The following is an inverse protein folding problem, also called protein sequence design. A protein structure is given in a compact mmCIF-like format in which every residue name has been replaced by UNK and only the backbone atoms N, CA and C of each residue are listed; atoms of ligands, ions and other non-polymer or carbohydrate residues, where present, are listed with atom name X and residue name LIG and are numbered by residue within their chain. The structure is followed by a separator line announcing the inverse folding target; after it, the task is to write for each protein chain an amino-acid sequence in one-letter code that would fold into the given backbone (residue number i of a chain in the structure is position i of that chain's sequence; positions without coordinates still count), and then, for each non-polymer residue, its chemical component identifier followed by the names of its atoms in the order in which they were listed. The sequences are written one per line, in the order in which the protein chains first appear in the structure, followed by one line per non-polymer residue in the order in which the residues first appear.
data_IF_179616834394
#
_entry.id   IF_179616834394
#
_cell.length_a   1.000
_cell.length_b   1.000
_cell.length_c   1.000
_cell.angle_alpha   90.00
_cell.angle_beta   90.00
_cell.angle_gamma   90.00
#
_symmetry.space_group_name_H-M   'P 1'
#
loop_
_entity.id
_entity.type
_entity.pdbx_description
1 polymer ?
#
# COMPACT_ATOMS: atom_id res chain seq x y z
N UNK A 1 -13.92 -11.72 16.97
CA UNK A 1 -13.55 -10.47 16.00
C UNK A 1 -13.11 -9.08 16.11
N UNK A 2 -11.67 -9.74 16.48
CA UNK A 2 -10.27 -7.76 16.94
C UNK A 2 -9.82 -7.81 15.54
N UNK A 3 -9.68 -8.58 14.24
CA UNK A 3 -8.95 -8.22 13.04
C UNK A 3 -9.21 -7.18 11.95
N UNK A 4 -11.08 -7.09 12.36
CA UNK A 4 -11.84 -5.71 11.05
C UNK A 4 -10.99 -4.77 11.99
N UNK A 5 -10.60 -3.82 12.92
CA UNK A 5 -10.31 -3.17 13.86
C UNK A 5 -9.00 -2.52 13.79
N UNK A 6 -8.17 -3.36 13.92
CA UNK A 6 -6.92 -2.84 13.17
C UNK A 6 -6.81 -2.60 12.04
N UNK A 7 -6.91 -3.46 10.72
CA UNK A 7 -7.09 -3.14 9.63
C UNK A 7 -7.53 -1.45 8.99
N UNK A 8 -8.88 -1.49 10.07
CA UNK A 8 -9.20 0.28 9.69
C UNK A 8 -8.35 1.43 10.25
N UNK A 9 -7.84 1.04 11.36
CA UNK A 9 -6.78 1.78 11.90
C UNK A 9 -5.70 2.44 11.23
N UNK A 10 -5.33 1.38 10.25
CA UNK A 10 -4.64 1.93 9.18
C UNK A 10 -4.64 2.38 8.43
N UNK A 11 -6.31 2.56 7.67
CA UNK A 11 -6.68 2.92 6.42
C UNK A 11 -7.15 4.29 7.40
N UNK A 12 -7.44 4.59 8.21
CA UNK A 12 -7.65 5.59 8.71
C UNK A 12 -6.67 6.94 9.07
N UNK A 13 -5.64 6.37 9.27
CA UNK A 13 -4.44 7.80 9.74
C UNK A 13 -4.09 8.64 8.82
N UNK A 14 -4.64 8.66 7.19
CA UNK A 14 -3.85 9.05 6.32
C UNK A 14 -5.26 10.44 5.79
N UNK A 15 -6.31 10.37 6.55
CA UNK A 15 -7.27 11.82 6.32
C UNK A 15 -8.45 12.38 7.64
N UNK A 16 -7.03 12.46 8.07
CA UNK A 16 -7.37 13.57 9.15
C UNK A 16 -6.61 14.88 9.32
N UNK A 17 -6.44 15.53 8.71
CA UNK A 17 -5.85 16.97 8.75
C UNK A 17 -7.25 17.83 9.92
N UNK A 18 -6.63 18.62 10.35
CA UNK A 18 -7.61 19.33 11.17
C UNK A 18 -8.61 20.43 10.74
N UNK A 19 -10.06 20.63 11.13
CA UNK A 19 -10.69 22.06 10.81
C UNK A 19 -10.97 22.43 12.02
N UNK A 20 -10.46 24.12 11.78
CA UNK A 20 -11.05 25.19 13.13
C UNK A 20 -9.81 24.55 14.68
N UNK A 21 -9.00 25.71 15.13
CA UNK A 21 -9.36 27.15 15.45
C UNK A 21 -8.27 27.87 15.08
N UNK A 22 -8.98 29.19 14.92
CA UNK A 22 -8.24 30.69 14.44
C UNK A 22 -7.43 30.72 15.84
N UNK A 23 -6.29 30.97 15.97
CA UNK A 23 -5.57 31.14 17.39
C UNK A 23 -3.89 31.71 16.91
N UNK A 24 -4.06 33.02 16.61
CA UNK A 24 -2.46 33.94 16.17
C UNK A 24 -2.03 33.67 17.87
N UNK A 25 -0.61 33.38 17.22
CA UNK A 25 0.43 33.02 18.17
C UNK A 25 1.82 32.66 17.97
N UNK A 26 2.75 33.38 17.52
CA UNK A 26 4.05 33.35 17.03
C UNK A 26 4.57 31.82 17.37
N UNK A 27 5.40 31.34 16.39
CA UNK A 27 6.43 30.38 16.72
C UNK A 27 7.26 30.41 15.45
N UNK A 28 8.42 29.66 15.29
CA UNK A 28 9.45 29.81 14.16
C UNK A 28 9.57 29.15 12.97
N UNK A 29 9.87 29.81 12.23
CA UNK A 29 10.33 29.23 10.56
C UNK A 29 11.24 28.41 10.53
N UNK A 30 11.34 27.41 10.78
CA UNK A 30 12.54 26.78 10.57
C UNK A 30 11.90 24.68 11.40
N UNK A 31 11.21 23.96 10.28
CA UNK A 31 10.49 22.74 10.61
C UNK A 31 9.89 22.40 8.73
N UNK A 32 10.61 22.55 8.17
CA UNK A 32 10.64 22.29 6.64
C UNK A 32 11.49 20.57 6.68
N UNK A 33 10.72 20.18 7.30
CA UNK A 33 10.85 18.25 7.25
C UNK A 33 10.84 18.17 5.77
N UNK A 34 12.30 18.28 5.41
CA UNK A 34 12.48 17.50 3.65
C UNK A 34 11.87 16.28 3.94
N UNK A 35 10.87 15.63 3.68
CA UNK A 35 10.44 14.25 4.07
C UNK A 35 11.22 13.78 2.72
N UNK A 36 12.45 13.08 2.51
CA UNK A 36 13.25 12.64 1.44
C UNK A 36 12.31 12.41 0.01
N UNK A 37 13.05 12.49 -0.84
CA UNK A 37 12.85 12.68 -2.15
C UNK A 37 13.37 10.66 -2.69
N UNK A 38 13.63 10.49 -1.39
CA UNK A 38 14.39 9.11 -1.21
C UNK A 38 13.52 8.66 -0.65
N UNK A 39 12.27 8.41 -0.59
CA UNK A 39 10.99 8.34 -0.01
C UNK A 39 10.82 6.46 -0.42
N UNK A 40 11.98 5.25 -0.34
CA UNK A 40 11.78 4.23 -0.82
C UNK A 40 10.89 3.62 -1.95
N UNK A 41 11.82 3.49 -3.20
CA UNK A 41 11.21 3.60 -4.58
C UNK A 41 10.29 1.70 -4.62
N UNK A 42 10.70 1.10 -3.58
CA UNK A 42 10.27 -0.05 -3.42
C UNK A 42 8.69 0.09 -2.91
N UNK A 43 8.25 1.53 -1.65
CA UNK A 43 6.74 1.80 -1.35
C UNK A 43 5.97 2.59 -2.44
N UNK A 44 6.87 2.87 -3.29
CA UNK A 44 6.33 3.62 -3.99
C UNK A 44 5.46 2.57 -5.58
N UNK A 45 6.63 1.49 -5.96
CA UNK A 45 5.73 0.36 -6.40
C UNK A 45 4.94 -0.82 -5.41
N UNK A 46 5.31 -0.89 -4.73
CA UNK A 46 4.00 -1.42 -3.15
C UNK A 46 2.74 -0.72 -3.51
N UNK A 47 2.30 0.51 -3.49
CA UNK A 47 1.63 1.61 -3.72
C UNK A 47 0.73 1.43 -5.07
N UNK A 48 1.49 1.49 -5.79
CA UNK A 48 1.06 1.01 -7.22
C UNK A 48 0.32 -0.14 -7.55
N UNK A 49 1.38 -1.01 -7.11
CA UNK A 49 0.54 -2.83 -7.08
C UNK A 49 -0.85 -2.99 -6.56
N UNK A 50 -0.57 -1.89 -4.72
CA UNK A 50 -1.94 -2.57 -4.24
C UNK A 50 -2.55 -1.66 -4.82
N UNK A 51 -2.83 -0.57 -5.12
CA UNK A 51 -3.69 0.35 -6.33
C UNK A 51 -4.76 -0.30 -7.23
N UNK A 52 -4.15 -1.09 -7.49
CA UNK A 52 -4.72 -1.80 -8.56
C UNK A 52 -5.79 -3.11 -8.00
N UNK A 53 -5.82 -3.02 -6.89
CA UNK A 53 -6.43 -4.09 -6.54
C UNK A 53 -8.45 -3.92 -6.65
N UNK A 54 -8.85 -2.58 -6.91
CA UNK A 54 -10.04 -2.43 -6.82
C UNK A 54 -10.44 -2.39 -8.20
N UNK A 55 -9.69 -2.35 -9.15
CA UNK A 55 -9.84 -2.29 -10.86
C UNK A 55 -9.89 -3.68 -11.30
N UNK A 56 -9.64 -4.77 -9.93
CA UNK A 56 -8.63 -5.96 -10.80
C UNK A 56 -9.85 -6.84 -11.63
N UNK A 57 -11.19 -6.97 -11.54
CA UNK A 57 -11.74 -7.36 -12.27
C UNK A 57 -12.10 -7.18 -13.71
N UNK A 58 -11.45 -5.81 -14.05
CA UNK A 58 -11.35 -5.13 -15.57
C UNK A 58 -10.10 -5.53 -15.74
N UNK A 59 -9.25 -6.02 -15.45
CA UNK A 59 -7.49 -5.95 -15.93
C UNK A 59 -7.33 -7.35 -16.86
N UNK A 60 -6.70 -6.79 -17.64
CA UNK A 60 -6.09 -8.11 -18.73
C UNK A 60 -6.15 -9.01 -18.23
N UNK A 61 -5.52 -10.01 -18.37
CA UNK A 61 -4.42 -11.63 -18.49
C UNK A 61 -3.34 -11.27 -18.04
N UNK A 62 -2.44 -10.26 -19.42
CA UNK A 62 -1.77 -9.90 -19.23
C UNK A 62 -1.57 -9.18 -18.21
N UNK A 63 -2.06 -7.98 -17.87
CA UNK A 63 -1.94 -7.24 -16.34
C UNK A 63 -1.78 -8.14 -15.13
N UNK A 64 -2.75 -8.83 -15.37
CA UNK A 64 -2.76 -9.37 -13.79
C UNK A 64 -1.83 -10.00 -13.46
N UNK A 65 -1.04 -11.45 -14.76
CA UNK A 65 0.01 -11.68 -14.81
C UNK A 65 1.30 -10.97 -14.65
N UNK A 66 1.18 -9.68 -14.92
CA UNK A 66 2.32 -8.84 -14.68
C UNK A 66 2.25 -8.29 -12.96
N UNK A 67 1.10 -7.97 -12.57
CA UNK A 67 1.02 -7.83 -11.57
C UNK A 67 1.35 -8.52 -10.14
N UNK A 68 1.10 -10.07 -10.18
CA UNK A 68 1.56 -11.27 -9.81
C UNK A 68 3.32 -10.99 -9.70
N UNK A 69 3.79 -11.07 -11.36
CA UNK A 69 5.22 -10.83 -11.33
C UNK A 69 5.71 -9.88 -10.22
N UNK A 70 5.11 -8.71 -9.86
CA UNK A 70 5.85 -7.38 -9.40
C UNK A 70 5.52 -8.05 -8.32
N UNK A 71 4.62 -8.17 -7.73
CA UNK A 71 4.22 -9.11 -6.05
C UNK A 71 5.60 -10.04 -5.68
N UNK A 72 6.15 -10.78 -6.65
CA UNK A 72 7.04 -11.81 -6.84
C UNK A 72 8.35 -11.28 -6.29
N UNK A 73 8.48 -10.07 -7.23
CA UNK A 73 10.28 -9.11 -7.03
C UNK A 73 10.01 -8.54 -5.79
N UNK A 74 8.80 -8.05 -5.05
CA UNK A 74 9.01 -7.11 -4.53
C UNK A 74 9.14 -7.59 -3.39
N UNK A 75 8.58 -8.82 -3.16
CA UNK A 75 8.73 -9.39 -1.93
C UNK A 75 9.83 -9.60 -1.18
N UNK A 76 11.20 -10.33 -1.69
CA UNK A 76 12.29 -10.36 -1.34
C UNK A 76 12.86 -8.80 -1.05
N UNK A 77 12.41 -7.76 -1.67
CA UNK A 77 12.69 -6.63 -1.02
C UNK A 77 12.65 -6.27 0.27
N UNK A 78 10.68 -6.54 0.60
CA UNK A 78 10.39 -6.51 1.55
C UNK A 78 10.62 -7.27 2.93
N UNK A 79 11.28 -8.60 2.86
CA UNK A 79 12.22 -9.52 3.69
C UNK A 79 12.96 -8.82 4.20
N UNK A 80 13.66 -8.18 3.44
CA UNK A 80 14.88 -7.35 4.24
C UNK A 80 14.70 -6.04 5.12
N UNK A 81 13.66 -5.65 5.05
CA UNK A 81 12.95 -4.52 6.00
C UNK A 81 12.96 -5.13 7.33
N UNK A 82 12.79 -4.00 8.24
CA UNK A 82 12.91 -4.11 9.49
C UNK A 82 11.10 -5.10 10.23
N UNK A 83 11.41 -5.89 11.11
CA UNK A 83 10.61 -6.89 11.62
C UNK A 83 8.92 -6.37 11.53
N UNK A 84 8.74 -4.93 12.22
CA UNK A 84 8.02 -4.77 11.73
C UNK A 84 7.02 -4.15 10.71
N UNK A 85 7.83 -3.35 10.14
CA UNK A 85 7.65 -3.11 8.33
C UNK A 85 7.23 -4.36 7.36
N UNK A 86 8.49 -4.84 7.31
CA UNK A 86 8.33 -6.67 7.22
C UNK A 86 6.98 -7.35 6.68
N UNK A 87 6.77 -7.60 8.09
CA UNK A 87 4.88 -8.01 8.37
C UNK A 87 4.29 -7.27 8.31
N UNK A 88 3.60 -6.11 8.25
CA UNK A 88 3.04 -5.42 7.73
C UNK A 88 2.61 -5.36 6.21
N UNK A 89 3.88 -4.89 5.23
CA UNK A 89 3.82 -4.95 3.88
C UNK A 89 3.94 -6.28 3.21
N UNK A 90 4.25 -7.39 3.70
CA UNK A 90 4.26 -8.91 3.27
C UNK A 90 2.82 -9.00 3.75
N UNK A 91 2.53 -8.79 4.28
CA UNK A 91 0.86 -9.31 4.61
C UNK A 91 -0.07 -8.40 3.70
N UNK A 92 -0.04 -7.37 3.29
CA UNK A 92 -0.83 -6.83 2.47
C UNK A 92 -0.29 -6.96 0.47
N UNK A 93 0.97 -7.54 0.88
CA UNK A 93 1.84 -7.80 -0.46
C UNK A 93 0.84 -9.31 -1.18
N UNK A 94 0.63 -10.24 -0.13
CA UNK A 94 0.17 -11.82 -0.26
C UNK A 94 -1.36 -11.26 -0.47
N UNK A 95 -1.44 -10.66 0.21
CA UNK A 95 -3.11 -10.64 -0.20
C UNK A 95 -3.67 -9.79 -1.39
N UNK A 96 -3.29 -8.65 -2.23
CA UNK A 96 -2.86 -8.43 -3.28
C UNK A 96 -2.32 -9.49 -4.82
N UNK A 97 -1.14 -10.01 -4.04
CA UNK A 97 -1.19 -11.16 -4.96
C UNK A 97 -2.20 -12.12 -5.09
N UNK A 98 -2.72 -12.50 -3.98
CA UNK A 98 -3.46 -13.69 -4.24
C UNK A 98 -5.35 -13.32 -4.80
N UNK A 99 -5.59 -12.02 -4.90
CA UNK A 99 -6.91 -11.59 -5.31
C UNK A 99 -5.99 -11.24 -6.51
N UNK A 100 -4.92 -10.78 -7.37
CA UNK A 100 -4.76 -10.88 -8.82
C UNK A 100 -4.89 -12.86 -9.53
N UNK A 101 -4.45 -13.22 -8.26
CA UNK A 101 -4.40 -14.92 -8.92
C UNK A 101 -5.73 -15.61 -9.08
N UNK A 102 -6.41 -14.87 -8.51
CA UNK A 102 -8.08 -15.49 -7.90
C UNK A 102 -8.96 -15.15 -9.30
N UNK A 103 -8.71 -13.72 -9.47
CA UNK A 103 -8.94 -12.97 -10.90
C UNK A 103 -8.99 -13.85 -11.82
N UNK A 104 -7.89 -13.57 -11.96
CA UNK A 104 -6.32 -14.65 -13.47
C UNK A 104 -7.62 -15.81 -13.84
N UNK A 105 -7.46 -16.54 -12.85
CA UNK A 105 -7.82 -17.83 -12.86
C UNK A 105 -9.58 -18.17 -13.44
N UNK A 106 -10.31 -17.10 -12.50
CA UNK A 106 -11.84 -16.48 -12.50
C UNK A 106 -11.82 -15.96 -14.13
N UNK A 107 -10.42 -15.54 -14.64
CA UNK A 107 -11.06 -15.15 -16.22
C UNK A 107 -10.69 -16.37 -17.18
N UNK A 108 -10.26 -17.18 -16.79
CA UNK A 108 -9.53 -17.98 -18.04
C UNK A 108 -11.26 -19.16 -17.97
N UNK A 109 -11.95 -19.00 -17.15
CA UNK A 109 -13.08 -19.77 -17.49
C UNK A 109 -14.39 -19.23 -17.76
N UNK A 110 -14.08 -18.29 -18.49
CA UNK A 110 -14.80 -17.71 -19.26
C UNK A 110 -14.78 -17.79 -20.47
#
# INVERSE_FOLDING_TARGET
MTLKRNILRMLFLLLTVPALHAGSSLLPPDSQIIQSAYAQDWKKEFAEICGKTDDAMSLSQEELKQLIEQCDKLKPIIEKQEETERKVYLKRLRLCRELFAYVLESNKDK
#
